data_IF_802306453552
#
_entry.id   IF_802306453552
#
_cell.length_a   1.000
_cell.length_b   1.000
_cell.length_c   1.000
_cell.angle_alpha   90.00
_cell.angle_beta   90.00
_cell.angle_gamma   90.00
#
_symmetry.space_group_name_H-M   'P 1'
#
loop_
_entity.id
_entity.type
_entity.pdbx_description
1 polymer ?
#
# COMPACT_ATOMS: atom_id res chain seq x y z
N UNK A 1 -11.00 -15.86 -7.45
CA UNK A 1 -9.65 -16.18 -6.32
C UNK A 1 -7.99 -15.19 -6.86
N UNK A 2 -8.16 -14.81 -7.97
CA UNK A 2 -6.87 -14.03 -8.40
C UNK A 2 -7.15 -12.61 -7.82
N UNK A 3 -8.92 -12.23 -8.57
CA UNK A 3 -9.68 -11.04 -7.98
C UNK A 3 -9.47 -10.94 -6.72
N UNK A 4 -9.57 -11.74 -5.77
CA UNK A 4 -9.66 -11.36 -4.36
C UNK A 4 -7.98 -11.69 -3.76
N UNK A 5 -7.30 -12.49 -4.22
CA UNK A 5 -5.86 -12.13 -3.92
C UNK A 5 -4.84 -10.99 -3.74
N UNK A 6 -5.27 -9.97 -5.17
CA UNK A 6 -4.91 -8.98 -5.72
C UNK A 6 -5.72 -7.93 -4.62
N UNK A 7 -6.63 -7.97 -3.51
CA UNK A 7 -7.20 -6.97 -3.33
C UNK A 7 -6.60 -7.92 -1.27
N UNK A 8 -6.18 -8.44 -1.03
CA UNK A 8 -5.45 -9.05 -0.16
C UNK A 8 -3.96 -8.53 -0.06
N UNK A 9 -3.40 -8.80 -1.28
CA UNK A 9 -2.21 -8.04 -1.42
C UNK A 9 -1.68 -6.63 -1.19
N UNK A 10 -3.31 -6.11 -1.81
CA UNK A 10 -3.39 -4.37 -1.46
C UNK A 10 -3.48 -4.08 -0.16
N UNK A 11 -4.31 -4.40 0.41
CA UNK A 11 -4.82 -4.67 2.04
C UNK A 11 -3.18 -4.37 2.49
N UNK A 12 -2.87 -6.01 2.45
CA UNK A 12 -1.39 -6.39 3.31
C UNK A 12 -0.69 -4.86 3.05
N UNK A 13 -0.54 -4.43 1.65
CA UNK A 13 1.03 -3.46 1.57
C UNK A 13 0.10 -1.99 2.27
N UNK A 14 -1.46 -1.92 2.28
CA UNK A 14 -1.63 -0.90 2.71
C UNK A 14 -1.28 -0.57 4.65
N UNK A 15 -2.21 -1.87 5.16
CA UNK A 15 -1.89 -2.27 6.80
C UNK A 15 -0.16 -1.79 6.91
N UNK A 16 0.74 -2.47 5.87
CA UNK A 16 2.16 -2.45 6.31
C UNK A 16 2.70 -0.80 6.08
N UNK A 17 1.71 -0.61 5.00
CA UNK A 17 2.76 1.36 4.86
C UNK A 17 1.93 1.96 6.45
N UNK A 18 0.81 2.08 7.03
CA UNK A 18 0.49 2.52 7.69
C UNK A 18 0.98 1.83 9.06
N UNK A 19 1.42 1.24 9.11
CA UNK A 19 2.04 0.60 10.12
C UNK A 19 3.13 1.49 10.32
N UNK A 20 4.29 1.26 9.46
CA UNK A 20 5.27 1.77 9.09
C UNK A 20 5.53 3.86 9.36
N UNK A 21 4.16 3.84 9.10
CA UNK A 21 4.04 5.27 9.00
C UNK A 21 3.31 5.46 10.41
N UNK A 22 3.01 4.67 11.21
CA UNK A 22 2.69 4.82 12.97
C UNK A 22 4.45 4.56 13.55
N UNK A 23 5.00 4.15 13.44
CA UNK A 23 6.37 3.84 14.03
C UNK A 23 7.20 5.36 13.73
N UNK A 24 7.21 5.95 12.28
CA UNK A 24 7.83 7.26 12.10
C UNK A 24 6.81 8.40 12.76
N UNK A 25 5.66 8.43 13.12
CA UNK A 25 5.29 9.18 14.01
C UNK A 25 5.56 9.23 15.50
N UNK A 26 5.78 8.07 15.68
CA UNK A 26 6.29 7.44 16.71
C UNK A 26 7.42 8.07 17.17
N UNK A 27 8.31 7.84 16.71
CA UNK A 27 9.89 8.45 16.52
C UNK A 27 10.21 9.71 16.62
N UNK A 28 9.32 10.21 15.58
CA UNK A 28 8.92 11.62 15.42
C UNK A 28 8.58 12.41 16.54
N UNK A 29 7.72 11.81 17.47
CA UNK A 29 7.21 12.46 18.61
C UNK A 29 8.59 12.47 19.92
N UNK A 30 8.99 11.30 19.59
CA UNK A 30 10.55 11.15 20.77
C UNK A 30 10.99 12.34 20.44
N UNK A 31 11.45 12.69 18.96
CA UNK A 31 12.72 13.68 18.62
C UNK A 31 11.78 14.85 18.91
N UNK A 32 10.54 15.63 18.67
CA UNK A 32 10.12 16.89 19.24
C UNK A 32 9.97 16.79 21.02
N UNK A 33 9.98 15.40 21.79
CA UNK A 33 9.93 15.77 23.38
C UNK A 33 11.49 16.15 23.59
N UNK A 34 12.59 15.49 22.78
CA UNK A 34 13.43 15.23 22.94
C UNK A 34 14.00 17.45 22.73
N UNK A 35 13.68 17.53 21.37
CA UNK A 35 13.96 19.25 21.29
C UNK A 35 12.80 20.08 22.62
N UNK A 36 12.32 19.64 22.96
CA UNK A 36 11.05 20.49 24.05
C UNK A 36 11.57 20.34 25.01
N UNK A 37 12.78 19.22 25.66
CA UNK A 37 13.53 19.20 27.00
C UNK A 37 14.55 19.79 26.75
N UNK A 38 15.44 20.09 25.45
CA UNK A 38 16.18 21.02 25.23
C UNK A 38 16.22 22.37 25.89
N UNK A 39 15.30 22.92 24.89
CA UNK A 39 14.59 24.07 24.89
C UNK A 39 14.27 24.82 26.35
N UNK A 40 13.60 23.59 27.50
CA UNK A 40 13.56 23.84 28.63
C UNK A 40 14.04 24.19 29.43
N UNK A 41 15.22 23.43 29.34
CA UNK A 41 16.67 23.19 29.99
C UNK A 41 17.47 24.93 29.16
N UNK A 42 17.39 24.98 28.27
CA UNK A 42 17.93 26.31 27.92
C UNK A 42 17.34 27.46 28.30
N UNK A 43 15.87 27.30 28.72
CA UNK A 43 15.26 28.27 29.11
C UNK A 43 15.43 28.70 30.64
N UNK A 44 15.57 27.74 31.55
CA UNK A 44 16.13 27.63 32.84
C UNK A 44 17.37 28.28 33.24
N UNK A 45 18.20 27.59 32.49
CA UNK A 45 19.51 28.24 32.32
C UNK A 45 19.80 30.14 31.94
N UNK A 46 19.12 30.45 30.76
CA UNK A 46 18.78 31.82 30.64
C UNK A 46 18.08 32.61 31.50
N UNK A 47 17.14 32.21 32.24
CA UNK A 47 16.54 32.85 33.67
C UNK A 47 16.97 32.98 34.38
N UNK A 48 18.17 31.78 34.87
CA UNK A 48 19.09 32.48 36.16
C UNK A 48 19.96 33.34 35.97
N UNK A 49 20.46 33.48 34.85
CA UNK A 49 21.77 33.91 33.85
C UNK A 49 20.77 35.68 34.28
N UNK A 50 19.73 36.06 33.56
CA UNK A 50 18.67 37.12 33.41
C UNK A 50 18.62 37.52 34.73
N UNK A 51 18.51 36.53 35.99
CA UNK A 51 18.10 37.32 37.37
C UNK A 51 19.59 37.38 37.92
N UNK A 52 20.59 36.95 37.49
CA UNK A 52 21.92 37.48 38.17
C UNK A 52 22.77 38.27 37.53
N UNK A 53 21.54 39.42 36.17
CA UNK A 53 22.06 40.02 35.63
C UNK A 53 23.18 39.85 34.11
N UNK A 54 23.23 38.62 33.82
CA UNK A 54 24.22 37.95 33.01
C UNK A 54 23.77 38.24 31.55
N UNK A 55 22.20 38.12 31.40
CA UNK A 55 21.44 38.19 30.07
C UNK A 55 20.86 39.36 30.35
N UNK A 56 20.20 39.79 29.04
CA UNK A 56 18.91 40.47 28.58
C UNK A 56 17.92 39.91 29.27
N UNK A 57 17.19 40.75 29.37
CA UNK A 57 15.32 40.68 29.09
C UNK A 57 14.85 40.09 27.05
N UNK A 58 15.77 40.54 26.61
CA UNK A 58 15.29 39.79 25.57
C UNK A 58 15.67 38.53 25.13
N UNK A 59 16.37 37.79 25.92
CA UNK A 59 17.42 36.68 26.01
C UNK A 59 16.37 35.80 26.51
N UNK A 60 16.04 36.41 27.71
CA UNK A 60 15.16 35.31 28.65
C UNK A 60 13.61 35.32 27.69
N UNK A 61 13.35 36.58 27.32
CA UNK A 61 11.51 36.03 26.20
C UNK A 61 12.02 35.44 25.36
N UNK A 62 13.14 35.01 24.47
CA UNK A 62 13.12 34.65 23.40
C UNK A 62 13.13 33.32 23.79
N UNK A 63 14.19 32.78 24.16
CA UNK A 63 13.79 31.61 25.22
C UNK A 63 12.58 31.31 25.58
N UNK A 64 12.30 31.52 25.96
CA UNK A 64 10.12 31.31 26.35
C UNK A 64 9.63 31.41 25.48
N UNK A 65 9.94 32.16 23.93
CA UNK A 65 9.25 31.80 23.06
C UNK A 65 9.58 30.71 22.33
N UNK A 66 11.01 30.06 22.30
CA UNK A 66 11.06 29.15 21.74
C UNK A 66 10.90 27.59 22.52
N UNK A 67 11.08 27.64 23.43
CA UNK A 67 10.13 26.52 24.58
C UNK A 67 8.52 26.52 24.36
N UNK A 68 8.20 27.96 24.22
CA UNK A 68 6.65 27.68 24.06
C UNK A 68 6.06 27.13 22.20
N UNK A 69 7.42 27.34 21.23
CA UNK A 69 7.23 27.40 19.78
C UNK A 69 6.97 25.26 19.91
N UNK A 70 8.25 24.99 20.56
CA UNK A 70 8.60 23.51 20.87
C UNK A 70 7.80 22.42 21.39
N UNK A 71 7.02 23.01 22.68
CA UNK A 71 6.06 22.70 23.62
C UNK A 71 4.47 22.69 22.53
N UNK A 72 4.50 23.33 21.43
CA UNK A 72 3.36 23.60 20.68
C UNK A 72 3.23 22.58 19.77
N UNK A 73 4.63 21.97 18.97
CA UNK A 73 5.00 21.17 17.98
C UNK A 73 4.68 19.82 18.40
N UNK A 74 5.06 19.64 19.45
CA UNK A 74 5.26 17.84 20.88
C UNK A 74 3.63 18.19 20.66
N UNK A 75 2.72 18.89 21.21
CA UNK A 75 1.53 18.81 21.48
C UNK A 75 0.62 18.19 19.95
N UNK A 76 1.22 19.44 19.42
CA UNK A 76 0.20 18.68 17.76
C UNK A 76 0.89 17.08 17.48
N UNK A 77 2.29 17.46 17.25
CA UNK A 77 2.74 15.46 16.96
C UNK A 77 2.16 14.40 17.70
N UNK A 78 1.72 15.04 19.13
CA UNK A 78 0.87 13.90 19.58
C UNK A 78 -0.40 13.87 19.21
N UNK A 79 -1.07 14.19 18.71
CA UNK A 79 -2.45 14.59 17.97
C UNK A 79 -2.20 13.42 16.57
N UNK A 80 -1.35 14.25 15.79
CA UNK A 80 -0.85 13.01 14.69
C UNK A 80 -0.48 11.46 14.88
N UNK A 81 0.06 11.19 15.94
CA UNK A 81 0.46 9.83 16.56
C UNK A 81 -1.28 9.26 16.66
N UNK A 82 -2.13 10.31 17.87
CA UNK A 82 -3.17 9.33 18.31
C UNK A 82 -4.21 9.15 16.58
N UNK A 83 -3.85 9.96 15.44
CA UNK A 83 -4.46 9.53 14.15
C UNK A 83 -4.34 8.65 13.41
N UNK A 84 -2.56 8.16 13.36
CA UNK A 84 -2.23 6.84 12.80
C UNK A 84 -2.66 5.98 13.22
N UNK A 85 -2.66 5.94 14.74
CA UNK A 85 -3.26 5.03 15.84
C UNK A 85 -4.37 4.36 15.55
N UNK A 86 -5.21 5.49 15.81
CA UNK A 86 -6.44 5.37 15.21
C UNK A 86 -7.05 4.49 13.68
N UNK A 87 -6.12 5.11 12.65
CA UNK A 87 -6.12 4.62 11.28
C UNK A 87 -5.56 3.45 10.81
N UNK A 88 -4.52 2.82 11.87
CA UNK A 88 -3.85 1.31 12.04
C UNK A 88 -4.91 0.63 12.60
N UNK A 89 -5.37 0.65 14.06
CA UNK A 89 -6.93 0.01 14.52
C UNK A 89 -7.65 -0.05 13.56
N UNK A 90 -8.52 0.91 12.62
CA UNK A 90 -9.59 0.67 11.62
C UNK A 90 -9.22 -0.09 11.11
N UNK A 91 -7.71 -0.04 10.25
CA UNK A 91 -7.19 -1.12 9.04
C UNK A 91 -6.92 -2.40 9.73
N UNK A 92 -6.55 -2.75 11.09
CA UNK A 92 -6.60 -4.16 11.35
C UNK A 92 -8.06 -4.80 12.14
N UNK A 93 -9.02 -3.75 11.87
CA UNK A 93 -10.60 -3.90 12.38
C UNK A 93 -10.90 -4.43 13.78
N UNK A 94 -10.23 -3.21 14.55
CA UNK A 94 -10.34 -3.71 16.25
C UNK A 94 -11.36 -2.85 16.23
N UNK A 95 -12.55 -3.47 17.36
CA UNK A 95 -13.96 -2.66 17.46
C UNK A 95 -12.80 -1.21 18.30
N UNK A 96 -12.41 -1.60 19.37
CA UNK A 96 -12.06 -0.19 20.06
C UNK A 96 -10.78 0.21 19.59
N UNK A 97 -11.03 1.22 18.40
CA UNK A 97 -10.42 2.17 17.72
C UNK A 97 -9.08 3.25 18.45
N UNK A 98 -9.40 3.48 19.10
CA UNK A 98 -8.84 4.04 20.46
C UNK A 98 -7.72 3.34 21.27
N UNK A 99 -7.55 1.82 20.79
CA UNK A 99 -6.83 0.64 21.63
C UNK A 99 -5.48 1.31 21.88
N UNK A 100 -4.85 1.09 22.66
CA UNK A 100 -3.42 1.41 22.90
C UNK A 100 -2.87 -0.26 21.77
N UNK A 101 -1.70 0.41 20.96
CA UNK A 101 -0.75 -0.35 19.82
C UNK A 101 0.01 -0.83 20.61
N UNK A 102 0.56 -2.25 20.78
CA UNK A 102 2.22 -2.51 21.34
C UNK A 102 2.75 -2.55 20.12
N UNK A 103 3.58 -1.95 19.78
CA UNK A 103 4.73 -2.10 18.62
C UNK A 103 5.93 -2.63 19.03
N UNK A 104 6.36 -3.71 18.54
CA UNK A 104 7.92 -4.11 18.70
C UNK A 104 9.17 -3.64 18.32
N UNK A 105 8.66 -3.09 17.31
CA UNK A 105 9.96 -1.95 16.65
C UNK A 105 10.13 -0.86 17.02
N UNK A 106 11.57 -0.33 16.99
CA UNK A 106 12.01 0.70 17.56
C UNK A 106 12.93 2.03 16.53
N UNK A 107 12.67 0.93 15.49
CA UNK A 107 13.77 1.45 13.99
C UNK A 107 12.38 1.31 12.61
N UNK A 108 13.00 2.03 11.82
CA UNK A 108 12.68 1.25 10.52
C UNK A 108 13.57 0.83 9.47
N UNK A 109 13.62 -0.88 9.38
CA UNK A 109 15.06 -1.16 8.67
C UNK A 109 14.65 -1.43 7.43
N UNK A 110 14.96 -1.45 6.52
CA UNK A 110 14.94 -1.39 5.15
C UNK A 110 16.09 -2.44 4.67
N UNK A 111 15.63 -3.42 3.92
CA UNK A 111 16.24 -4.77 3.58
C UNK A 111 17.72 -4.06 2.45
N UNK A 112 18.36 -4.49 2.29
CA UNK A 112 19.48 -3.96 1.61
C UNK A 112 19.64 -4.85 0.31
N UNK A 113 19.26 -5.92 0.25
CA UNK A 113 19.58 -7.10 -0.46
C UNK A 113 18.78 -7.13 -1.29
N UNK A 114 17.92 -6.28 -1.58
CA UNK A 114 16.91 -7.09 -2.87
C UNK A 114 17.54 -6.41 -4.32
N UNK A 115 17.39 -7.30 -5.00
CA UNK A 115 17.99 -6.89 -6.93
C UNK A 115 17.01 -7.33 -7.51
N UNK A 116 16.82 -6.32 -8.57
CA UNK A 116 16.01 -6.13 -9.97
C UNK A 116 15.73 -7.28 -10.91
N UNK A 117 16.88 -8.19 -10.65
CA UNK A 117 16.50 -9.54 -11.73
C UNK A 117 15.64 -10.49 -11.12
N UNK A 118 15.84 -10.54 -9.92
CA UNK A 118 14.53 -11.19 -9.21
C UNK A 118 13.52 -10.29 -8.95
N UNK A 119 13.49 -9.74 -8.53
CA UNK A 119 11.58 -8.96 -8.47
C UNK A 119 11.23 -9.00 -9.90
N UNK A 120 11.87 -8.51 -10.70
CA UNK A 120 11.49 -8.87 -12.19
C UNK A 120 11.03 -10.23 -12.62
N UNK A 121 11.90 -11.27 -12.09
CA UNK A 121 11.61 -13.07 -12.33
C UNK A 121 10.52 -13.05 -11.55
N UNK A 122 10.26 -12.80 -10.39
CA UNK A 122 9.17 -12.95 -9.08
C UNK A 122 7.76 -12.07 -10.18
N UNK A 123 7.80 -10.92 -10.46
CA UNK A 123 6.55 -10.26 -10.68
C UNK A 123 6.33 -10.99 -12.15
N UNK A 124 6.84 -11.68 -12.78
CA UNK A 124 6.41 -12.67 -14.35
C UNK A 124 5.77 -13.59 -13.27
N UNK A 125 6.32 -14.44 -12.42
CA UNK A 125 5.58 -16.10 -11.90
C UNK A 125 4.74 -15.48 -11.38
N UNK A 126 4.62 -14.65 -9.93
CA UNK A 126 3.59 -14.66 -9.24
C UNK A 126 2.20 -12.98 -9.30
N UNK A 127 2.90 -12.46 -9.88
CA UNK A 127 1.72 -11.01 -10.15
C UNK A 127 0.67 -11.35 -10.40
N UNK A 128 -0.35 -11.04 -9.67
CA UNK A 128 -1.84 -11.68 -9.50
C UNK A 128 -2.30 -11.07 -10.75
N UNK A 129 -1.88 -9.59 -11.19
CA UNK A 129 -2.85 -9.19 -12.55
C UNK A 129 -2.56 -9.51 -13.65
N UNK A 130 -1.25 -10.14 -14.17
CA UNK A 130 -0.43 -10.76 -14.92
C UNK A 130 -1.21 -12.35 -14.92
N UNK A 131 -0.92 -13.10 -14.13
CA UNK A 131 -1.74 -14.13 -13.80
C UNK A 131 -3.27 -14.23 -14.50
N UNK A 132 -4.18 -12.89 -14.13
CA UNK A 132 -5.82 -12.99 -14.26
C UNK A 132 -5.36 -12.32 -16.15
N UNK A 133 -4.44 -11.66 -16.45
CA UNK A 133 -5.02 -11.62 -18.06
C UNK A 133 -4.45 -12.70 -18.72
N UNK A 134 -3.40 -13.86 -18.46
CA UNK A 134 -3.54 -15.06 -18.66
C UNK A 134 -4.63 -15.44 -18.58
N UNK A 135 -5.06 -15.71 -17.79
CA UNK A 135 -6.22 -16.77 -17.73
C UNK A 135 -7.44 -16.03 -18.26
N UNK A 136 -7.24 -14.56 -18.59
CA UNK A 136 -8.56 -13.93 -19.61
C UNK A 136 -8.08 -14.41 -20.98
N UNK A 137 -6.81 -14.85 -21.55
CA UNK A 137 -6.51 -15.05 -22.60
C UNK A 137 -6.83 -16.48 -22.62
N UNK A 138 -7.16 -17.23 -22.06
CA UNK A 138 -7.65 -18.85 -22.08
C UNK A 138 -8.76 -18.85 -21.74
N UNK A 139 -9.57 -18.30 -21.21
CA UNK A 139 -11.07 -17.90 -21.38
C UNK A 139 -11.58 -17.36 -22.66
N UNK A 140 -10.99 -16.51 -23.46
CA UNK A 140 -11.22 -15.85 -24.78
C UNK A 140 -10.94 -17.00 -25.84
N UNK A 141 -9.85 -17.61 -25.55
CA UNK A 141 -9.71 -19.03 -26.49
C UNK A 141 -10.47 -20.38 -26.48
N UNK A 142 -11.28 -20.64 -24.73
CA UNK A 142 -12.05 -21.42 -25.06
C UNK A 142 -13.47 -20.90 -25.75
N UNK A 143 -13.85 -19.75 -25.74
CA UNK A 143 -14.79 -19.62 -26.45
C UNK A 143 -14.93 -19.07 -27.56
N UNK A 144 -13.38 -19.07 -28.39
CA UNK A 144 -13.74 -19.39 -29.59
C UNK A 144 -13.90 -21.13 -30.01
N UNK A 145 -12.88 -21.85 -29.16
CA UNK A 145 -13.26 -23.05 -29.05
C UNK A 145 -15.16 -23.45 -29.19
N UNK A 146 -15.54 -22.96 -28.50
CA UNK A 146 -17.14 -23.06 -28.25
C UNK A 146 -17.58 -22.43 -29.37
N UNK A 147 -17.42 -21.60 -30.42
CA UNK A 147 -17.62 -21.32 -31.60
C UNK A 147 -17.42 -21.92 -32.34
N UNK A 148 -16.71 -22.30 -32.78
CA UNK A 148 -15.72 -23.27 -33.67
C UNK A 148 -16.56 -24.65 -33.57
N UNK A 149 -17.40 -25.47 -32.09
CA UNK A 149 -17.70 -26.19 -31.97
C UNK A 149 -19.49 -26.51 -32.42
N UNK A 150 -20.16 -25.14 -32.92
CA UNK A 150 -21.16 -25.20 -33.55
C UNK A 150 -21.21 -25.77 -34.92
N UNK A 151 -20.00 -25.67 -35.87
CA UNK A 151 -20.08 -26.63 -36.95
C UNK A 151 -19.95 -27.83 -36.83
N UNK A 152 -20.30 -28.58 -35.45
CA UNK A 152 -20.50 -30.24 -35.65
C UNK A 152 -22.08 -30.61 -35.38
N UNK A 153 -22.50 -31.40 -35.80
CA UNK A 153 -23.88 -32.12 -35.45
C UNK A 153 -23.80 -32.09 -33.57
N UNK A 154 -25.43 -31.46 -33.40
CA UNK A 154 -25.24 -31.64 -32.31
C UNK A 154 -26.13 -32.44 -31.73
N UNK A 155 -26.46 -33.04 -30.35
CA UNK A 155 -27.29 -34.34 -29.74
C UNK A 155 -27.79 -33.75 -28.57
N UNK A 156 -29.15 -33.46 -28.58
CA UNK A 156 -30.10 -33.07 -27.59
C UNK A 156 -30.89 -34.55 -27.36
N UNK A 157 -31.16 -34.57 -25.94
CA UNK A 157 -31.62 -35.45 -25.09
C UNK A 157 -32.79 -34.57 -24.32
N UNK A 158 -33.87 -34.98 -25.04
CA UNK A 158 -35.14 -34.56 -24.13
C UNK A 158 -35.66 -35.37 -23.30
N UNK A 159 -35.85 -35.33 -21.90
CA UNK A 159 -36.42 -36.13 -20.90
C UNK A 159 -37.67 -35.18 -20.45
N UNK A 160 -38.98 -35.31 -20.37
CA UNK A 160 -39.65 -34.78 -19.79
C UNK A 160 -41.19 -35.64 -18.68
N UNK A 161 -41.54 -35.42 -17.80
CA UNK A 161 -42.54 -36.20 -17.24
C UNK A 161 -43.66 -34.68 -17.05
N UNK A 162 -44.96 -35.30 -17.17
CA UNK A 162 -46.39 -34.22 -16.93
C UNK A 162 -47.26 -34.88 -16.54
N UNK A 163 -47.86 -34.21 -15.52
CA UNK A 163 -49.13 -34.30 -15.11
C UNK A 163 -49.71 -33.00 -15.56
N UNK A 164 -51.64 -33.29 -16.56
CA UNK A 164 -52.33 -32.17 -17.07
C UNK A 164 -53.87 -32.92 -16.44
N UNK A 165 -54.05 -31.55 -15.90
CA UNK A 165 -55.26 -31.32 -15.20
C UNK A 165 -56.38 -30.54 -15.87
N UNK A 166 -57.45 -30.98 -17.01
CA UNK A 166 -58.36 -30.38 -17.78
C UNK A 166 -59.43 -30.19 -17.35
N UNK A 167 -60.26 -29.07 -17.07
CA UNK A 167 -62.14 -29.43 -16.87
C UNK A 167 -62.25 -28.61 -17.91
N UNK A 168 -63.25 -29.01 -18.51
CA UNK A 168 -64.38 -28.58 -19.35
C UNK A 168 -65.30 -28.42 -18.89
N UNK A 169 -66.42 -27.16 -18.82
CA UNK A 169 -67.59 -26.48 -18.18
C UNK A 169 -68.46 -27.01 -19.72
N UNK A 170 -68.10 -27.20 -20.31
CA UNK A 170 -69.26 -27.52 -21.68
C UNK A 170 -68.94 -29.00 -22.95
N UNK A 171 -68.56 -29.77 -21.99
CA UNK A 171 -68.20 -30.90 -22.83
C UNK A 171 -68.77 -31.99 -21.59
N UNK A 172 -69.27 -33.17 -22.26
CA UNK A 172 -69.72 -34.46 -21.73
C UNK A 172 -68.44 -35.23 -20.91
N UNK A 173 -67.57 -34.88 -21.05
CA UNK A 173 -66.33 -34.88 -20.24
C UNK A 173 -65.90 -34.00 -19.59
N UNK A 174 -66.04 -33.73 -18.05
CA UNK A 174 -65.87 -32.81 -17.31
C UNK A 174 -64.62 -32.59 -16.89
N UNK A 175 -63.67 -33.71 -16.78
CA UNK A 175 -62.82 -33.99 -16.15
C UNK A 175 -61.90 -34.73 -16.70
N UNK A 176 -60.68 -34.28 -17.43
CA UNK A 176 -59.51 -35.38 -18.31
C UNK A 176 -58.37 -35.11 -17.32
N UNK A 177 -57.63 -36.37 -16.44
CA UNK A 177 -56.46 -36.58 -16.15
C UNK A 177 -55.63 -37.30 -16.95
N UNK A 178 -54.53 -36.39 -17.26
CA UNK A 178 -53.48 -36.83 -18.44
C UNK A 178 -52.02 -37.23 -17.69
N UNK A 179 -51.65 -37.72 -17.57
CA UNK A 179 -50.10 -38.05 -17.09
C UNK A 179 -49.61 -39.02 -18.00
N UNK A 180 -47.91 -37.96 -18.51
CA UNK A 180 -46.98 -38.87 -20.12
C UNK A 180 -46.09 -38.69 -19.50
N UNK A 181 -44.96 -39.34 -20.06
CA UNK A 181 -43.64 -39.67 -19.85
C UNK A 181 -43.28 -39.30 -21.61
N UNK A 182 -42.04 -38.02 -21.74
CA UNK A 182 -41.51 -38.50 -22.96
C UNK A 182 -40.22 -38.26 -22.83
N UNK A 183 -39.69 -38.78 -23.97
CA UNK A 183 -38.28 -38.82 -24.04
C UNK A 183 -38.18 -38.83 -25.55
N UNK A 184 -37.20 -38.03 -25.97
CA UNK A 184 -36.76 -38.13 -27.20
C UNK A 184 -35.27 -37.34 -27.54
N UNK A 185 -34.56 -37.98 -28.91
CA UNK A 185 -33.42 -37.54 -29.09
C UNK A 185 -33.40 -36.71 -30.29
N UNK A 186 -33.01 -35.47 -30.32
CA UNK A 186 -32.95 -34.91 -31.30
C UNK A 186 -31.30 -34.53 -31.84
N UNK A 187 -30.86 -35.13 -32.98
CA UNK A 187 -29.85 -34.96 -33.88
C UNK A 187 -29.95 -33.70 -34.63
N UNK A 188 -29.14 -32.37 -34.89
CA UNK A 188 -29.16 -31.69 -35.55
C UNK A 188 -27.86 -31.25 -36.51
N UNK A 189 -27.95 -30.94 -37.15
CA UNK A 189 -26.39 -29.97 -38.04
C UNK A 189 -26.73 -28.70 -38.61
N UNK A 190 -26.16 -27.68 -38.84
CA UNK A 190 -26.61 -26.19 -39.29
C UNK A 190 -25.64 -26.27 -40.43
N UNK A 191 -26.29 -26.43 -41.73
CA UNK A 191 -25.49 -26.48 -43.19
C UNK A 191 -24.81 -25.15 -43.45
N UNK A 192 -25.68 -24.29 -42.76
CA UNK A 192 -25.16 -22.62 -43.56
C UNK A 192 -25.56 -21.68 -42.34
N UNK A 193 -24.88 -20.87 -42.19
CA UNK A 193 -24.91 -19.83 -40.72
C UNK A 193 -24.14 -18.43 -41.15
N UNK A 194 -24.44 -17.26 -41.81
CA UNK A 194 -23.73 -16.43 -42.40
C UNK A 194 -23.25 -15.66 -40.92
N UNK A 195 -24.14 -15.93 -40.06
CA UNK A 195 -23.82 -15.30 -38.56
C UNK A 195 -21.87 -15.90 -38.47
N UNK A 196 -22.27 -16.79 -38.48
CA UNK A 196 -21.29 -17.36 -37.76
C UNK A 196 -20.17 -17.45 -38.27
N UNK A 197 -19.55 -16.72 -39.88
CA UNK A 197 -18.58 -16.85 -39.97
C UNK A 197 -18.02 -15.21 -39.65
N UNK A 198 -18.78 -14.57 -39.26
CA UNK A 198 -18.64 -13.17 -38.22
C UNK A 198 -18.10 -13.22 -37.31
N UNK A 199 -18.86 -14.24 -36.41
CA UNK A 199 -18.53 -14.49 -34.64
C UNK A 199 -17.16 -14.95 -34.77
N UNK A 200 -16.84 -16.27 -36.04
CA UNK A 200 -15.66 -17.07 -35.18
C UNK A 200 -14.55 -15.66 -35.76
N UNK A 201 -14.40 -14.71 -36.75
CA UNK A 201 -13.65 -13.31 -36.99
C UNK A 201 -13.80 -12.59 -36.26
N UNK A 202 -14.41 -12.18 -35.26
CA UNK A 202 -14.34 -11.38 -34.07
C UNK A 202 -13.90 -11.96 -32.86
N UNK A 203 -14.54 -13.44 -32.35
CA UNK A 203 -13.44 -14.23 -31.35
C UNK A 203 -11.73 -14.28 -32.09
N UNK A 204 -11.52 -14.46 -33.10
CA UNK A 204 -10.37 -14.32 -33.51
C UNK A 204 -10.09 -12.88 -33.02
N UNK A 205 -10.42 -12.02 -33.68
CA UNK A 205 -9.98 -10.66 -32.97
C UNK A 205 -9.70 -10.22 -31.30
N UNK A 206 -10.93 -11.13 -30.69
CA UNK A 206 -10.55 -10.98 -29.18
C UNK A 206 -10.15 -11.59 -28.97
N UNK A 207 -8.97 -12.86 -29.57
CA UNK A 207 -8.06 -13.38 -28.79
C UNK A 207 -6.47 -12.43 -29.21
N UNK A 208 -6.51 -11.90 -30.22
CA UNK A 208 -5.27 -10.89 -30.34
C UNK A 208 -5.28 -10.05 -30.04
N UNK A 209 -6.58 -9.33 -29.21
CA UNK A 209 -6.63 -7.97 -28.55
C UNK A 209 -6.07 -8.57 -27.16
N UNK A 210 -6.83 -9.67 -26.74
CA UNK A 210 -6.54 -10.17 -25.03
C UNK A 210 -4.94 -10.51 -24.79
N UNK A 211 -3.88 -10.83 -26.14
CA UNK A 211 -2.52 -10.96 -25.93
C UNK A 211 -2.06 -10.03 -26.21
N UNK A 212 -2.48 -8.85 -26.89
CA UNK A 212 -2.03 -7.09 -26.71
C UNK A 212 -2.21 -6.85 -25.57
N UNK A 213 -3.51 -6.82 -24.99
CA UNK A 213 -3.60 -6.10 -23.53
C UNK A 213 -2.79 -6.67 -22.64
N UNK A 214 -2.41 -8.36 -22.76
CA UNK A 214 -1.78 -8.35 -21.73
C UNK A 214 0.36 -8.53 -22.24
N UNK A 215 0.29 -7.93 -23.12
CA UNK A 215 1.58 -7.77 -23.29
C UNK A 215 1.98 -6.07 -23.17
N UNK A 216 1.09 -5.32 -23.12
CA UNK A 216 0.55 -4.09 -22.59
C UNK A 216 1.10 -3.77 -21.01
N UNK A 217 0.25 -4.66 -20.58
CA UNK A 217 0.22 -4.60 -18.52
C UNK A 217 1.33 -5.34 -18.54
N UNK A 218 2.54 -6.66 -19.12
CA UNK A 218 3.47 -6.59 -18.73
C UNK A 218 4.60 -5.58 -19.09
N UNK A 219 4.46 -4.42 -19.95
CA UNK A 219 5.16 -3.75 -20.71
C UNK A 219 5.13 -2.63 -18.86
N UNK A 220 3.89 -2.37 -18.65
CA UNK A 220 3.39 -1.35 -18.15
C UNK A 220 3.92 -1.88 -16.52
N UNK A 221 4.07 -3.52 -16.03
CA UNK A 221 4.70 -3.45 -14.89
C UNK A 221 6.18 -3.58 -15.02
N UNK A 222 6.54 -3.67 -16.25
CA UNK A 222 8.42 -3.30 -16.50
C UNK A 222 8.64 -1.97 -16.22
N UNK A 223 7.86 -1.32 -16.71
CA UNK A 223 7.89 0.48 -16.47
C UNK A 223 8.02 0.77 -14.56
N UNK A 224 6.68 0.37 -14.09
CA UNK A 224 6.74 0.48 -12.94
C UNK A 224 8.05 -0.15 -12.07
N UNK A 225 8.06 -1.18 -12.02
CA UNK A 225 9.06 -1.81 -11.50
C UNK A 225 10.09 -1.24 -11.43
N UNK A 226 10.39 -0.94 -13.13
CA UNK A 226 11.72 -0.04 -13.13
C UNK A 226 12.28 1.37 -12.62
N UNK A 227 11.15 1.81 -12.33
CA UNK A 227 10.68 3.54 -11.56
C UNK A 227 10.92 3.58 -10.24
N UNK A 228 9.78 2.33 -9.82
CA UNK A 228 10.02 2.03 -8.54
C UNK A 228 11.28 1.51 -7.84
N UNK A 229 11.76 1.21 -8.73
CA UNK A 229 13.44 0.42 -8.29
C UNK A 229 14.73 1.64 -8.21
N UNK A 230 14.71 2.52 -9.15
CA UNK A 230 15.30 3.87 -9.34
C UNK A 230 14.79 4.49 -8.33
N UNK A 231 13.80 4.70 -7.51
CA UNK A 231 13.31 5.11 -6.67
C UNK A 231 14.10 4.38 -5.47
N UNK A 232 14.05 3.74 -5.22
CA UNK A 232 14.56 2.73 -3.65
C UNK A 232 15.82 3.08 -3.55
N UNK A 233 16.68 3.05 -5.13
CA UNK A 233 17.99 2.81 -5.01
C UNK A 233 18.32 4.20 -4.20
N UNK A 234 17.70 5.15 -5.50
CA UNK A 234 18.33 6.69 -5.29
C UNK A 234 17.77 7.25 -3.24
N UNK A 235 16.76 7.01 -2.83
CA UNK A 235 16.34 6.99 -1.41
C UNK A 235 17.18 6.21 -0.55
N UNK A 236 17.70 5.29 -0.70
CA UNK A 236 18.38 4.36 0.04
C UNK A 236 19.99 5.16 -0.34
N UNK A 237 20.20 5.69 -1.19
CA UNK A 237 21.51 6.77 -1.08
C UNK A 237 21.30 8.02 -0.11
N UNK A 238 20.26 8.53 -0.12
CA UNK A 238 19.64 9.54 0.45
C UNK A 238 20.04 9.69 1.36
N UNK A 239 19.08 8.25 2.44
CA UNK A 239 19.43 7.62 3.91
C UNK A 239 20.61 7.37 4.07
N UNK A 240 21.22 6.90 3.50
CA UNK A 240 22.98 6.90 4.09
C UNK A 240 23.55 8.47 3.89
N UNK A 241 23.08 8.99 3.28
CA UNK A 241 23.59 10.69 3.13
C UNK A 241 23.38 11.14 4.55
N UNK A 242 21.85 11.04 4.75
CA UNK A 242 21.35 11.82 5.68
C UNK A 242 22.01 11.26 7.05
N UNK A 243 22.32 9.97 7.13
CA UNK A 243 22.97 9.08 8.40
C UNK A 243 24.37 9.48 9.02
N UNK A 244 24.93 10.05 7.97
CA UNK A 244 26.13 10.77 7.78
C UNK A 244 25.89 12.55 8.40
N UNK A 245 24.84 13.35 7.97
CA UNK A 245 24.64 14.50 8.49
C UNK A 245 23.85 14.11 9.83
N UNK A 246 23.42 13.66 10.05
CA UNK A 246 22.56 13.53 11.39
C UNK A 246 24.19 13.31 12.30
N UNK A 247 24.79 12.49 12.38
CA UNK A 247 26.15 12.60 12.78
C UNK A 247 27.10 13.92 13.21
N UNK A 248 27.07 14.43 12.19
CA UNK A 248 27.53 15.83 11.89
C UNK A 248 27.09 16.80 12.78
N UNK A 249 25.32 16.31 12.61
CA UNK A 249 24.76 17.71 13.32
C UNK A 249 24.73 17.02 14.99
N UNK A 250 24.78 16.38 15.19
CA UNK A 250 24.94 15.96 16.93
C UNK A 250 26.03 16.38 16.98
N UNK A 251 26.99 16.16 16.41
CA UNK A 251 29.12 16.69 16.79
C UNK A 251 28.68 18.25 16.96
N UNK A 252 28.22 19.37 16.22
CA UNK A 252 28.00 20.76 15.89
C UNK A 252 26.74 20.65 17.16
N UNK A 253 26.06 20.37 17.32
CA UNK A 253 24.93 20.99 18.96
C UNK A 253 26.04 20.45 19.99
N UNK A 254 26.76 19.25 20.27
CA UNK A 254 27.40 19.10 21.40
C UNK A 254 28.90 20.38 21.51
N UNK A 255 29.14 20.73 20.39
CA UNK A 255 30.46 21.30 20.32
C UNK A 255 29.55 22.98 20.72
N UNK A 256 28.22 23.20 20.10
CA UNK A 256 27.74 24.57 20.17
C UNK A 256 27.19 24.64 22.07
N UNK A 257 26.52 24.03 22.41
CA UNK A 257 26.44 23.43 23.70
C UNK A 257 27.73 23.70 24.91
N UNK A 258 28.56 23.12 24.35
CA UNK A 258 29.69 23.61 25.20
C UNK A 258 30.07 24.55 25.13
N UNK A 259 30.12 25.35 24.24
CA UNK A 259 30.41 26.47 24.09
C UNK A 259 29.60 27.58 24.86
N UNK A 260 27.98 27.86 24.33
CA UNK A 260 26.90 28.32 25.00
C UNK A 260 27.39 27.91 26.65
N UNK A 261 27.73 27.12 27.45
CA UNK A 261 27.78 26.96 28.62
C UNK A 261 28.95 27.54 29.23
N UNK A 262 30.15 27.77 27.98
CA UNK A 262 31.02 28.52 28.69
C UNK A 262 30.91 30.23 28.65
N UNK A 263 30.07 30.17 27.93
CA UNK A 263 29.42 31.73 27.53
C UNK A 263 29.75 32.69 26.12
N UNK A 264 30.87 31.54 25.24
CA UNK A 264 31.49 31.55 24.10
C UNK A 264 30.41 32.37 22.85
N UNK A 265 29.11 31.33 23.22
CA UNK A 265 28.35 31.51 21.93
C UNK A 265 26.80 31.95 22.28
N UNK A 266 26.21 32.73 21.50
CA UNK A 266 25.05 33.47 21.64
C UNK A 266 23.93 32.77 21.54
N UNK A 267 22.79 32.96 22.35
CA UNK A 267 21.75 32.28 22.38
C UNK A 267 20.85 31.60 21.10
N UNK A 268 20.71 32.72 20.00
CA UNK A 268 20.57 32.85 18.41
C UNK A 268 21.47 31.32 17.63
N UNK A 269 22.55 31.38 17.72
CA UNK A 269 23.38 30.55 17.37
C UNK A 269 23.76 28.84 18.12
N UNK A 270 23.16 29.00 19.37
CA UNK A 270 22.51 27.59 20.19
C UNK A 270 21.25 27.47 19.35
N UNK A 271 20.23 28.12 19.14
CA UNK A 271 18.81 27.60 18.66
C UNK A 271 19.27 27.16 17.48
N UNK A 272 20.25 27.59 16.38
CA UNK A 272 20.45 27.50 15.14
C UNK A 272 20.79 25.88 14.82
N UNK A 273 21.86 25.59 15.85
CA UNK A 273 22.73 23.82 15.96
C UNK A 273 21.19 23.47 17.06
N UNK A 274 20.40 23.69 17.47
CA UNK A 274 19.71 22.85 17.71
C UNK A 274 18.16 22.40 16.73
N UNK A 275 18.08 23.53 16.23
CA UNK A 275 16.97 23.73 14.92
C UNK A 275 18.04 22.79 13.54
N UNK A 276 18.92 22.95 13.27
CA UNK A 276 19.78 21.57 12.71
C UNK A 276 19.85 20.16 13.26
N UNK A 277 19.99 20.01 14.40
CA UNK A 277 19.53 18.37 14.60
C UNK A 277 18.17 18.34 14.46
N UNK A 278 17.61 18.84 15.30
CA UNK A 278 15.53 18.34 15.15
C UNK A 278 15.68 17.94 13.03
N UNK A 279 16.33 19.06 12.13
CA UNK A 279 16.22 18.64 10.76
C UNK A 279 16.98 17.63 10.02
N UNK A 280 18.07 17.39 10.82
CA UNK A 280 19.02 16.15 9.95
C UNK A 280 18.00 14.91 10.48
N UNK A 281 17.25 15.16 12.20
CA UNK A 281 16.67 13.83 12.79
C UNK A 281 15.73 13.78 11.83
N UNK A 282 14.94 14.50 11.66
CA UNK A 282 13.21 14.49 10.57
C UNK A 282 13.88 13.96 9.22
N UNK A 283 15.03 14.46 8.25
CA UNK A 283 15.20 14.35 7.05
C UNK A 283 15.62 12.88 7.17
N UNK A 284 16.70 12.22 7.87
CA UNK A 284 16.64 10.77 7.97
C UNK A 284 15.52 10.23 8.42
N UNK A 285 14.71 10.30 9.39
CA UNK A 285 13.57 9.36 9.40
C UNK A 285 12.34 9.19 8.34
N UNK A 286 12.59 10.97 7.44
CA UNK A 286 11.63 10.93 6.23
C UNK A 286 12.28 9.87 5.14
N UNK A 287 13.36 10.03 5.10
CA UNK A 287 14.01 8.68 4.19
C UNK A 287 14.11 7.51 4.62
N UNK A 288 14.43 7.19 5.87
CA UNK A 288 14.24 5.61 6.11
C UNK A 288 12.47 5.01 5.31
N UNK A 289 11.66 5.80 6.09
CA UNK A 289 10.33 5.74 5.70
C UNK A 289 10.26 5.67 4.20
N UNK A 290 10.44 6.53 3.09
CA UNK A 290 10.57 6.65 1.81
C UNK A 290 11.30 5.26 1.25
N UNK A 291 12.14 5.23 1.67
CA UNK A 291 12.77 4.07 1.52
C UNK A 291 11.93 2.87 1.47
N UNK A 292 11.70 2.39 2.85
CA UNK A 292 10.12 1.23 3.36
C UNK A 292 9.27 1.37 2.42
N UNK A 293 8.76 2.47 1.86
CA UNK A 293 7.69 2.42 0.98
C UNK A 293 8.32 1.51 -0.39
N UNK A 294 8.94 2.65 -0.97
CA UNK A 294 9.64 1.86 -2.01
C UNK A 294 9.94 0.79 -1.67
N UNK A 295 10.05 -0.37 -0.69
CA UNK A 295 10.38 -1.72 -0.63
C UNK A 295 9.23 -2.67 -0.58
N UNK A 296 8.21 -2.02 0.57
CA UNK A 296 7.16 -2.61 0.20
C UNK A 296 5.90 -2.25 -1.20
N UNK A 297 6.17 -1.20 -1.91
CA UNK A 297 5.67 -1.37 -3.26
C UNK A 297 6.62 -2.39 -4.09
N UNK A 298 7.39 -2.62 -4.06
CA UNK A 298 8.62 -3.20 -5.27
C UNK A 298 7.85 -5.07 -4.92
N UNK A 299 7.92 -5.27 -3.30
CA UNK A 299 7.16 -6.64 -3.00
C UNK A 299 5.99 -7.02 -3.19
N UNK A 300 4.67 -5.45 -3.25
CA UNK A 300 3.60 -6.08 -3.82
C UNK A 300 3.89 -6.28 -5.31
N UNK A 301 4.33 -5.23 -5.74
CA UNK A 301 4.72 -5.74 -7.40
C UNK A 301 5.01 -6.76 -8.10
N UNK A 302 5.84 -7.38 -7.16
CA UNK A 302 6.65 -8.54 -7.18
C UNK A 302 5.92 -9.91 -6.88
N UNK A 303 4.41 -9.76 -6.09
CA UNK A 303 3.69 -10.48 -5.73
C UNK A 303 4.30 -11.28 -4.36
N UNK A 304 5.59 -10.97 -3.71
CA UNK A 304 6.04 -11.22 -2.21
C UNK A 304 5.56 -10.82 -1.19
N UNK A 305 4.61 -10.17 -0.87
CA UNK A 305 4.06 -8.76 0.14
C UNK A 305 3.23 -9.65 1.22
N UNK A 306 3.05 -10.78 0.72
CA UNK A 306 2.43 -11.66 1.37
C UNK A 306 3.57 -12.74 2.12
N UNK A 307 4.51 -12.94 1.54
CA UNK A 307 6.03 -13.85 2.50
C UNK A 307 6.30 -12.79 3.27
N UNK A 308 6.95 -11.56 3.10
CA UNK A 308 6.97 -11.00 3.44
C UNK A 308 6.77 -10.59 4.79
N UNK A 309 5.44 -10.84 5.38
CA UNK A 309 4.70 -10.97 6.78
C UNK A 309 5.03 -11.83 8.09
N UNK A 310 5.43 -13.16 6.84
CA UNK A 310 5.62 -14.54 8.14
C UNK A 310 7.33 -14.89 8.21
N UNK A 311 8.34 -13.81 7.76
CA UNK A 311 9.77 -13.62 8.21
C UNK A 311 9.59 -12.30 9.52
#
# INVERSE_FOLDING_TARGET
ELQTRITIEDYVASLTAEYYNYIQEKIRLKNFRHAMSLSQERMRIVEVRYHIGNFSRLDYLQAKVDFNADSAQYMKQREVLNSSRIKLNELMANHDVTALIGIRDTAIDVNPDLQYDELWQATLATNASLLMADNNTEVVRADYKKIMSRDYPYVRLNAGYGYTLNRYELSSTKKRDNWGLNAGITIGFNLFDGKRKMQKRNAQLAIEYAELEREDLKLSLKSDLSDLWQAYRNNWQVMLMERQNLVAAQENYEYANLRYMKGDLSGFEMREAQQSLLDAEERLLVSEYDTKMCEISLLQLSGKVLTYLNE
#
